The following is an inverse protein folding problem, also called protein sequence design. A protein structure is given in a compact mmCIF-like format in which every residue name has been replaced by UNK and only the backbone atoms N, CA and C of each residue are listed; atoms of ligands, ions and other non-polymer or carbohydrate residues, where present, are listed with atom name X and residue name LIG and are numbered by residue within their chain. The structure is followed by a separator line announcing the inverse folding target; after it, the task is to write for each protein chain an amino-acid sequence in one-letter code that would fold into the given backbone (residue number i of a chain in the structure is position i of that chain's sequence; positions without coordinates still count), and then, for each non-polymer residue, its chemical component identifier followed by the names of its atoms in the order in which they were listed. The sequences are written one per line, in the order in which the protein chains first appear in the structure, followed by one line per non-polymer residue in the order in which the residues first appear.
data_IF_012105891532
#
_entry.id   IF_012105891532
#
_cell.length_a   1.000
_cell.length_b   1.000
_cell.length_c   1.000
_cell.angle_alpha   90.00
_cell.angle_beta   90.00
_cell.angle_gamma   90.00
#
_symmetry.space_group_name_H-M   'P 1'
#
loop_
_entity.id
_entity.type
_entity.pdbx_description
1 polymer ?
#
# COMPACT_ATOMS: atom_id res chain seq x y z
N UNK A 1 -0.88 10.14 20.98
CA UNK A 1 0.54 9.89 19.96
C UNK A 1 1.36 8.93 20.98
N UNK A 2 1.79 8.68 22.08
CA UNK A 2 2.72 7.80 22.46
C UNK A 2 2.28 6.03 22.11
N UNK A 3 1.22 6.08 22.95
CA UNK A 3 0.81 4.71 22.48
C UNK A 3 0.53 4.14 21.26
N UNK A 4 0.04 4.97 20.63
CA UNK A 4 -0.27 4.56 18.75
C UNK A 4 1.90 4.42 18.81
N UNK A 5 2.54 5.16 18.63
CA UNK A 5 3.98 4.79 18.06
C UNK A 5 4.81 3.62 18.59
N UNK A 6 4.07 3.48 20.39
CA UNK A 6 4.62 2.17 20.46
C UNK A 6 4.03 1.28 20.20
N UNK A 7 2.64 0.97 19.99
CA UNK A 7 2.16 -0.19 19.49
C UNK A 7 2.66 -0.14 17.81
N UNK A 8 2.82 0.34 16.84
CA UNK A 8 3.39 0.48 15.61
C UNK A 8 4.74 0.09 15.91
N UNK A 9 6.09 0.47 16.61
CA UNK A 9 7.29 -0.13 16.63
C UNK A 9 7.50 -1.97 17.26
N UNK A 10 6.41 -1.79 18.09
CA UNK A 10 6.30 -3.30 18.32
C UNK A 10 5.44 -3.99 17.44
N UNK A 11 4.63 -4.01 16.85
CA UNK A 11 4.40 -4.83 15.94
C UNK A 11 4.85 -5.00 14.80
N UNK A 12 5.22 -4.23 13.91
CA UNK A 12 6.12 -3.41 12.75
C UNK A 12 7.52 -4.13 13.44
N UNK A 13 7.81 -3.82 14.59
CA UNK A 13 9.42 -4.17 14.62
C UNK A 13 9.16 -5.59 15.01
N UNK A 14 8.38 -6.74 15.68
CA UNK A 14 7.95 -7.77 15.70
C UNK A 14 7.94 -8.84 14.19
N UNK A 15 7.16 -8.06 13.01
CA UNK A 15 7.60 -9.00 12.24
C UNK A 15 9.05 -8.60 11.11
N UNK A 16 9.63 -7.34 11.67
CA UNK A 16 10.77 -7.47 11.12
C UNK A 16 11.65 -8.52 12.34
N UNK A 17 11.42 -8.98 13.16
CA UNK A 17 12.23 -9.56 14.09
C UNK A 17 12.08 -11.21 13.35
N UNK A 18 10.42 -11.40 13.40
CA UNK A 18 10.18 -12.99 12.81
C UNK A 18 11.25 -13.16 11.28
N UNK A 19 11.36 -11.98 10.96
CA UNK A 19 11.53 -11.93 9.13
C UNK A 19 13.05 -12.91 9.74
N UNK A 20 13.39 -11.95 10.24
CA UNK A 20 15.26 -12.23 10.58
C UNK A 20 15.52 -13.15 10.83
N UNK A 21 14.47 -13.84 12.04
CA UNK A 21 15.10 -15.25 12.83
C UNK A 21 14.70 -16.10 11.29
N UNK A 22 13.74 -16.13 10.57
CA UNK A 22 13.13 -16.78 9.13
C UNK A 22 14.32 -17.21 8.42
N UNK A 23 14.74 -15.68 8.15
CA UNK A 23 15.41 -15.67 7.13
C UNK A 23 17.22 -16.45 7.79
N UNK A 24 17.76 -15.98 8.91
CA UNK A 24 18.76 -16.75 9.68
C UNK A 24 18.52 -18.29 9.84
N UNK A 25 17.48 -18.59 9.90
CA UNK A 25 17.48 -20.20 10.20
C UNK A 25 17.41 -21.31 8.80
N UNK A 26 17.18 -20.47 7.84
CA UNK A 26 17.90 -20.89 6.63
C UNK A 26 19.35 -20.83 5.78
N UNK A 27 19.99 -19.44 5.71
CA UNK A 27 21.30 -19.44 5.52
C UNK A 27 21.93 -18.95 6.27
N UNK A 28 21.79 -19.05 7.74
CA UNK A 28 22.64 -18.99 8.56
C UNK A 28 24.25 -17.85 8.36
N UNK A 29 23.53 -16.64 8.15
CA UNK A 29 24.42 -15.70 8.22
C UNK A 29 25.77 -15.56 9.22
N UNK A 30 27.10 -14.87 8.61
CA UNK A 30 27.93 -14.50 9.69
C UNK A 30 27.63 -13.44 10.44
N UNK A 31 28.08 -13.07 11.46
CA UNK A 31 27.81 -12.13 12.48
C UNK A 31 27.74 -10.29 11.51
N UNK A 32 28.82 -10.34 10.52
CA UNK A 32 28.82 -9.23 9.66
C UNK A 32 27.38 -8.78 8.93
N UNK A 33 27.08 -9.99 8.33
CA UNK A 33 25.99 -10.27 7.30
C UNK A 33 24.68 -9.62 7.82
N UNK A 34 24.47 -10.56 9.24
CA UNK A 34 23.48 -10.59 10.37
C UNK A 34 23.44 -9.38 10.80
N UNK A 35 24.15 -8.52 10.77
CA UNK A 35 24.22 -7.08 11.55
C UNK A 35 23.67 -5.91 10.30
N UNK A 36 24.85 -6.19 9.11
CA UNK A 36 24.39 -5.09 7.90
C UNK A 36 22.67 -5.50 7.74
N UNK A 37 21.61 -6.28 7.40
CA UNK A 37 20.66 -6.96 7.32
C UNK A 37 19.86 -5.83 8.95
N UNK A 38 20.46 -6.32 10.28
CA UNK A 38 19.58 -5.66 11.00
C UNK A 38 19.72 -4.07 10.56
N UNK A 39 20.55 -3.32 10.66
CA UNK A 39 21.03 -1.91 10.32
C UNK A 39 19.65 -1.76 9.44
N UNK A 40 19.87 -2.70 8.31
CA UNK A 40 18.61 -2.40 6.93
C UNK A 40 17.15 -2.43 7.45
N UNK A 41 17.17 -3.39 8.27
CA UNK A 41 15.43 -3.59 8.70
C UNK A 41 15.30 -2.30 9.58
N UNK A 42 16.14 -1.91 10.45
CA UNK A 42 15.72 -0.70 11.55
C UNK A 42 15.71 0.64 10.64
N UNK A 43 16.53 1.01 9.53
CA UNK A 43 16.53 2.02 8.72
C UNK A 43 14.86 1.88 7.75
N UNK A 44 14.52 0.55 7.39
CA UNK A 44 13.37 0.34 6.80
C UNK A 44 11.90 0.67 7.76
N UNK A 45 12.31 0.10 9.05
CA UNK A 45 11.36 0.95 10.32
C UNK A 45 10.85 1.92 10.12
N UNK A 46 11.99 2.74 10.31
CA UNK A 46 12.07 4.37 10.27
C UNK A 46 11.67 4.82 9.16
N UNK A 47 11.93 4.47 7.93
CA UNK A 47 11.45 4.95 6.53
C UNK A 47 10.13 5.21 6.67
N UNK A 48 8.93 5.48 7.57
CA UNK A 48 7.59 6.56 7.30
C UNK A 48 8.04 7.90 8.27
N UNK A 49 8.90 7.58 9.05
CA UNK A 49 9.22 9.35 9.95
C UNK A 49 10.47 9.53 9.25
N UNK A 50 11.37 9.04 8.39
CA UNK A 50 12.02 9.50 7.13
C UNK A 50 11.78 10.43 6.71
N UNK A 51 10.20 9.90 5.80
CA UNK A 51 10.02 10.31 4.98
C UNK A 51 9.09 11.81 5.43
N UNK A 52 8.27 11.51 6.03
CA UNK A 52 8.02 13.17 6.85
C UNK A 52 8.99 14.18 7.33
N UNK A 53 10.22 13.68 7.92
CA UNK A 53 11.20 14.27 7.94
C UNK A 53 11.35 14.83 6.31
N UNK A 54 12.01 14.42 5.94
CA UNK A 54 12.61 14.64 4.02
C UNK A 54 11.48 15.81 3.66
N UNK A 55 9.88 15.02 3.93
CA UNK A 55 8.89 16.25 2.95
C UNK A 55 9.23 17.67 3.68
N UNK A 56 9.25 17.75 5.24
CA UNK A 56 9.27 18.94 6.10
C UNK A 56 10.39 19.69 5.59
N UNK A 57 11.55 19.30 5.05
CA UNK A 57 12.97 20.06 4.79
C UNK A 57 12.75 19.85 3.11
N UNK A 58 11.08 20.14 2.71
CA UNK A 58 11.18 19.93 1.15
C UNK A 58 11.66 19.67 -0.07
N UNK A 59 12.97 18.43 0.46
CA UNK A 59 13.17 17.22 0.05
C UNK A 59 12.67 16.16 -0.74
N UNK A 60 11.58 16.56 -1.94
CA UNK A 60 11.04 15.75 -2.56
C UNK A 60 11.16 14.49 -3.47
N UNK A 61 12.57 14.64 -3.84
CA UNK A 61 12.55 13.46 -4.70
C UNK A 61 13.38 12.57 -3.70
N UNK A 62 14.08 13.01 -2.50
CA UNK A 62 14.40 12.25 -1.08
C UNK A 62 13.13 11.18 -0.46
N UNK A 63 12.38 12.16 -0.20
CA UNK A 63 11.22 11.71 -0.08
C UNK A 63 11.03 10.39 -0.33
N UNK A 64 10.53 10.88 -1.69
CA UNK A 64 9.84 10.24 -2.75
C UNK A 64 10.78 8.52 -3.07
N UNK A 65 12.02 8.82 -2.89
CA UNK A 65 12.57 7.27 -3.27
C UNK A 65 12.56 6.35 -1.53
N UNK A 66 12.54 7.28 -0.58
CA UNK A 66 12.43 6.38 0.63
C UNK A 66 11.08 5.89 0.95
N UNK A 67 9.95 6.98 0.78
CA UNK A 67 8.52 6.47 0.37
C UNK A 67 8.50 5.14 -0.52
N UNK A 68 8.74 5.15 -1.47
CA UNK A 68 8.93 3.91 -2.43
C UNK A 68 9.58 3.05 -1.53
N UNK A 69 10.53 2.88 -1.85
CA UNK A 69 11.62 1.91 -1.17
C UNK A 69 10.79 1.25 0.83
N UNK A 70 10.53 1.90 1.43
CA UNK A 70 10.25 1.69 2.72
C UNK A 70 8.59 1.62 2.85
N UNK A 71 7.82 1.60 1.66
CA UNK A 71 6.41 1.10 1.32
C UNK A 71 6.27 0.15 0.84
N UNK A 72 7.11 -0.08 0.39
CA UNK A 72 6.74 -1.45 -0.84
C UNK A 72 7.71 -2.35 -0.05
N UNK A 73 8.57 -2.00 0.82
CA UNK A 73 9.35 -3.06 1.74
C UNK A 73 8.22 -3.62 2.81
N UNK A 74 7.37 -2.50 3.36
CA UNK A 74 6.08 -2.90 4.36
C UNK A 74 5.23 -3.56 3.83
N UNK A 75 4.86 -2.99 2.75
CA UNK A 75 3.67 -4.28 1.67
C UNK A 75 4.41 -5.55 1.76
N UNK A 76 5.59 -6.02 1.09
CA UNK A 76 6.31 -7.01 1.07
C UNK A 76 6.99 -7.87 2.53
N UNK A 77 7.09 -7.56 3.77
CA UNK A 77 7.60 -7.85 4.68
C UNK A 77 5.83 -8.38 5.27
N UNK A 78 4.94 -7.63 5.62
CA UNK A 78 3.83 -7.79 5.85
C UNK A 78 3.29 -9.13 5.29
N UNK A 79 2.95 -9.12 4.19
CA UNK A 79 2.47 -10.37 3.32
C UNK A 79 3.52 -11.37 3.41
N UNK A 80 4.82 -10.89 3.72
CA UNK A 80 6.00 -12.40 4.15
C UNK A 80 5.59 -12.91 5.80
N UNK A 81 5.50 -11.83 6.20
CA UNK A 81 4.60 -12.59 7.77
C UNK A 81 3.90 -13.08 7.61
N UNK A 82 2.26 -12.64 7.14
CA UNK A 82 1.00 -13.51 7.14
C UNK A 82 1.16 -14.82 6.39
N UNK A 83 1.68 -15.03 5.24
CA UNK A 83 2.02 -16.24 4.17
C UNK A 83 3.10 -17.13 5.14
N UNK A 84 3.84 -16.71 5.82
CA UNK A 84 4.75 -17.35 6.91
C UNK A 84 4.16 -18.18 7.93
N UNK A 85 3.26 -17.24 8.64
CA UNK A 85 2.34 -17.81 9.97
C UNK A 85 1.81 -18.97 9.28
N UNK A 86 0.75 -18.60 8.14
CA UNK A 86 0.25 -19.74 7.66
C UNK A 86 0.76 -21.07 7.24
N UNK A 87 2.13 -20.84 6.51
CA UNK A 87 2.51 -22.29 6.30
C UNK A 87 3.29 -22.75 7.68
N UNK A 88 3.58 -21.78 8.89
CA UNK A 88 4.01 -22.27 9.79
C UNK A 88 2.56 -22.68 10.96
N UNK A 89 1.08 -22.82 11.30
CA UNK A 89 0.31 -23.56 11.14
C UNK A 89 0.00 -24.23 10.34
N UNK A 90 0.06 -24.31 9.03
CA UNK A 90 -0.52 -25.90 8.27
C UNK A 90 0.74 -27.09 8.24
N UNK A 91 1.57 -26.56 9.01
CA UNK A 91 2.98 -27.27 9.01
C UNK A 91 2.87 -28.15 10.44
N UNK A 92 2.39 -27.23 11.84
CA UNK A 92 2.51 -27.54 12.79
C UNK A 92 1.50 -28.93 13.05
N UNK A 93 0.44 -29.62 12.08
CA UNK A 93 0.19 -30.91 12.39
C UNK A 93 0.54 -31.96 11.87
N UNK A 94 1.41 -31.64 10.81
CA UNK A 94 2.75 -32.54 10.25
C UNK A 94 3.64 -32.97 10.81
N UNK A 95 4.07 -32.03 12.08
CA UNK A 95 4.96 -32.27 13.06
C UNK A 95 4.39 -34.27 13.69
N UNK A 96 3.44 -34.39 14.12
CA UNK A 96 2.67 -35.31 14.32
C UNK A 96 2.63 -36.54 13.49
N UNK A 97 3.25 -36.33 12.78
CA UNK A 97 3.11 -38.06 11.51
C UNK A 97 3.88 -37.71 10.71
N UNK A 98 5.32 -38.14 10.92
CA UNK A 98 6.34 -38.37 10.70
C UNK A 98 6.98 -38.17 8.77
N UNK A 99 6.24 -40.14 9.24
CA UNK A 99 6.40 -40.84 8.21
C UNK A 99 5.81 -40.12 7.01
N UNK A 100 4.88 -39.49 6.81
CA UNK A 100 4.40 -38.90 5.51
C UNK A 100 5.22 -37.75 4.88
N UNK A 101 6.35 -37.22 5.36
CA UNK A 101 6.84 -35.68 4.99
C UNK A 101 8.09 -36.30 4.72
N UNK A 102 8.75 -37.32 5.21
CA UNK A 102 10.42 -37.53 5.48
C UNK A 102 10.70 -37.73 3.67
N UNK A 103 11.41 -37.26 2.56
CA UNK A 103 12.54 -36.44 3.24
C UNK A 103 12.32 -34.68 2.59
N UNK A 104 11.27 -34.47 2.77
CA UNK A 104 10.66 -33.22 2.54
C UNK A 104 11.49 -31.72 2.81
N UNK A 105 12.14 -30.83 2.47
CA UNK A 105 12.35 -29.58 3.31
C UNK A 105 11.32 -29.04 3.19
N UNK A 106 10.88 -28.79 4.16
CA UNK A 106 9.13 -28.29 4.06
C UNK A 106 9.28 -26.90 4.38
N UNK A 107 10.84 -26.62 5.22
CA UNK A 107 10.94 -25.61 5.84
C UNK A 107 11.27 -24.52 4.26
N UNK A 108 11.88 -24.91 3.91
CA UNK A 108 12.98 -24.33 2.86
C UNK A 108 12.16 -24.06 1.68
N UNK A 109 10.91 -24.90 1.49
CA UNK A 109 10.26 -24.58 0.29
C UNK A 109 9.19 -23.45 0.97
N UNK A 110 8.46 -23.80 1.86
CA UNK A 110 7.50 -22.70 2.98
C UNK A 110 8.26 -21.29 2.59
N UNK A 111 9.63 -20.95 3.22
CA UNK A 111 10.19 -19.96 2.71
C UNK A 111 10.45 -19.34 1.12
N UNK A 112 10.77 -20.00 0.36
CA UNK A 112 10.58 -19.73 -0.86
C UNK A 112 9.25 -19.45 -1.15
N UNK A 113 7.92 -20.26 -1.06
CA UNK A 113 7.00 -19.91 -1.26
C UNK A 113 6.34 -18.39 -0.73
N UNK A 114 6.52 -18.58 0.15
CA UNK A 114 6.23 -17.01 1.01
C UNK A 114 7.26 -15.98 0.48
N UNK A 115 8.22 -15.92 0.00
CA UNK A 115 9.02 -15.25 -0.44
C UNK A 115 8.66 -14.32 -1.79
N UNK A 116 8.61 -15.59 -2.61
CA UNK A 116 7.81 -15.16 -3.82
C UNK A 116 6.63 -14.92 -4.51
N UNK A 117 5.83 -15.85 -3.27
CA UNK A 117 4.39 -14.71 -3.33
C UNK A 117 4.14 -13.66 -3.03
N UNK A 118 5.02 -13.35 -1.83
CA UNK A 118 5.01 -11.55 -1.26
C UNK A 118 5.57 -10.99 -2.54
N UNK A 119 6.31 -11.75 -3.16
CA UNK A 119 6.98 -10.55 -4.46
C UNK A 119 5.81 -10.40 -5.41
N UNK A 120 5.24 -11.41 -5.73
CA UNK A 120 4.28 -11.50 -7.02
C UNK A 120 2.96 -10.46 -6.62
N UNK A 121 2.71 -10.68 -5.20
CA UNK A 121 1.39 -9.94 -4.65
C UNK A 121 2.09 -8.66 -4.43
N UNK A 122 3.10 -8.56 -3.88
CA UNK A 122 3.33 -6.82 -4.36
C UNK A 122 3.52 -6.42 -5.88
N UNK A 123 4.09 -7.20 -6.88
CA UNK A 123 4.30 -6.36 -8.14
C UNK A 123 2.50 -6.47 -8.40
N UNK A 124 1.76 -7.75 -8.15
CA UNK A 124 0.25 -7.47 -8.87
C UNK A 124 -0.43 -6.20 -8.12
N UNK A 125 -0.13 -5.93 -6.79
CA UNK A 125 -1.02 -4.51 -6.10
C UNK A 125 -0.40 -3.69 -6.99
N UNK A 126 1.25 -3.39 -7.09
CA UNK A 126 1.46 -2.35 -7.17
C UNK A 126 1.06 -1.73 -9.03
N UNK A 127 0.53 -3.01 -9.74
CA UNK A 127 0.39 -2.96 -11.56
C UNK A 127 -1.02 -2.81 -11.19
N UNK A 128 -1.98 -3.22 -10.15
CA UNK A 128 -3.43 -2.72 -10.07
C UNK A 128 -3.87 -1.87 -9.58
N UNK A 129 -2.92 -1.19 -8.49
CA UNK A 129 -3.24 -0.09 -8.22
C UNK A 129 -3.28 1.36 -8.97
N UNK A 130 -2.64 0.83 -10.03
CA UNK A 130 -2.56 2.25 -11.50
C UNK A 130 -3.58 1.81 -11.90
N UNK A 131 -4.35 1.26 -12.30
CA UNK A 131 -5.26 1.01 -13.02
C UNK A 131 -6.81 1.32 -12.86
N UNK A 132 -7.59 2.16 -12.55
CA UNK A 132 -8.84 3.15 -12.14
C UNK A 132 -9.57 2.46 -13.18
N UNK A 133 -10.72 1.89 -12.20
CA UNK A 133 -11.57 1.03 -12.69
C UNK A 133 -13.06 2.23 -12.58
N UNK A 134 -13.74 2.03 -13.51
CA UNK A 134 -15.24 2.94 -13.54
C UNK A 134 -15.90 1.39 -12.38
N UNK A 135 -17.01 2.08 -11.42
CA UNK A 135 -17.92 1.31 -11.02
C UNK A 135 -19.36 1.85 -11.90
N UNK A 136 -20.14 1.43 -12.21
CA UNK A 136 -21.77 2.24 -12.59
C UNK A 136 -22.44 1.29 -11.55
N UNK A 137 -23.16 2.54 -10.67
CA UNK A 137 -24.22 1.83 -10.33
C UNK A 137 -25.27 2.76 -10.44
N UNK A 138 -26.50 2.02 -10.80
CA UNK A 138 -27.75 2.50 -11.46
C UNK A 138 -28.92 2.38 -9.83
N UNK A 139 -29.10 3.56 -9.05
CA UNK A 139 -29.80 3.63 -8.28
C UNK A 139 -31.57 4.26 -8.84
N UNK A 140 -32.81 3.55 -8.67
CA UNK A 140 -34.13 4.43 -9.13
C UNK A 140 -34.63 4.45 -8.46
N UNK A 141 -35.19 5.64 -8.27
CA UNK A 141 -36.01 6.80 -7.20
C UNK A 141 -37.44 6.44 -7.95
N UNK A 142 -38.26 6.97 -6.85
CA UNK A 142 -39.68 7.26 -7.23
C UNK A 142 -39.38 8.69 -6.88
N UNK A 143 -38.33 9.81 -6.70
CA UNK A 143 -38.20 11.22 -6.27
C UNK A 143 -38.50 11.83 -7.82
N UNK A 144 -38.88 12.89 -8.04
CA UNK A 144 -38.50 13.49 -9.28
C UNK A 144 -36.97 14.34 -9.54
N UNK A 145 -36.37 14.12 -10.58
CA UNK A 145 -35.19 14.44 -9.98
C UNK A 145 -34.83 15.22 -11.45
N UNK A 146 -34.14 16.71 -11.26
CA UNK A 146 -34.02 17.65 -12.39
C UNK A 146 -33.24 16.85 -13.59
N UNK A 147 -33.79 17.90 -15.01
CA UNK A 147 -32.90 17.78 -16.18
C UNK A 147 -33.41 16.34 -17.10
N UNK A 148 -34.68 15.89 -16.31
CA UNK A 148 -35.39 14.50 -17.33
C UNK A 148 -35.26 13.72 -16.56
N UNK A 149 -35.11 13.62 -15.07
CA UNK A 149 -35.50 12.37 -14.37
C UNK A 149 -33.90 11.23 -14.42
N UNK A 150 -32.55 11.63 -14.38
CA UNK A 150 -31.76 11.16 -14.50
C UNK A 150 -30.54 12.15 -14.23
N UNK A 151 -29.87 11.17 -12.95
CA UNK A 151 -28.84 12.48 -12.45
C UNK A 151 -27.22 11.75 -12.50
N UNK A 152 -26.17 11.96 -12.46
CA UNK A 152 -24.90 11.35 -12.82
C UNK A 152 -24.32 11.99 -11.75
N UNK A 153 -23.65 11.47 -10.66
CA UNK A 153 -23.30 11.20 -9.69
C UNK A 153 -21.68 10.61 -9.95
N UNK A 154 -20.69 11.25 -9.68
CA UNK A 154 -19.46 10.95 -10.43
C UNK A 154 -19.29 10.64 -8.65
N UNK A 155 -18.22 9.59 -7.76
CA UNK A 155 -17.61 9.88 -6.29
C UNK A 155 -16.46 9.23 -6.60
N UNK A 156 -15.96 10.15 -5.91
CA UNK A 156 -14.18 9.79 -5.64
C UNK A 156 -14.20 9.71 -4.15
N UNK A 157 -12.82 8.83 -3.66
CA UNK A 157 -12.59 9.12 -2.34
C UNK A 157 -10.96 8.28 -2.00
N UNK A 158 -10.41 8.80 -1.39
CA UNK A 158 -9.08 8.32 -0.84
C UNK A 158 -8.35 8.90 -2.35
N UNK A 159 -8.49 9.61 -2.96
CA UNK A 159 -7.31 10.07 -3.64
C UNK A 159 -6.01 10.17 -3.16
N UNK A 160 -5.68 10.83 -2.26
CA UNK A 160 -4.40 11.12 -1.10
C UNK A 160 -3.32 11.69 -2.07
N UNK A 161 -3.74 12.70 -2.73
CA UNK A 161 -2.78 13.55 -3.81
C UNK A 161 -1.28 13.63 -2.97
N UNK A 162 -0.16 13.53 -3.40
CA UNK A 162 0.61 13.69 -2.85
C UNK A 162 1.96 13.28 -3.09
N UNK A 163 2.71 12.66 -2.63
CA UNK A 163 4.13 12.30 -2.72
C UNK A 163 4.50 11.01 -4.13
N UNK A 164 3.04 10.27 -3.72
CA UNK A 164 3.20 9.27 -4.68
C UNK A 164 1.71 9.01 -5.71
N UNK A 165 0.82 9.78 -5.25
CA UNK A 165 0.32 9.97 -6.56
C UNK A 165 0.11 11.81 -6.72
N UNK A 166 0.99 11.52 -8.00
CA UNK A 166 1.32 12.26 -9.04
C UNK A 166 0.19 13.02 -10.62
N UNK A 167 0.59 14.38 -10.77
CA UNK A 167 -0.09 14.68 -12.07
C UNK A 167 -0.43 13.87 -13.05
N UNK A 168 -0.10 12.95 -13.42
CA UNK A 168 -0.29 11.70 -14.31
C UNK A 168 -0.79 10.95 -13.92
N UNK A 169 -0.90 10.73 -12.79
CA UNK A 169 -2.05 9.71 -12.85
C UNK A 169 -3.51 10.61 -12.08
N UNK A 170 -3.32 11.31 -11.67
CA UNK A 170 -4.13 12.76 -11.44
C UNK A 170 -5.41 12.82 -12.69
N UNK A 171 -3.84 13.07 -13.83
CA UNK A 171 -4.75 13.55 -15.28
C UNK A 171 -5.74 12.32 -15.38
N UNK A 172 -5.30 11.46 -15.57
CA UNK A 172 -6.06 9.95 -15.76
C UNK A 172 -7.10 9.98 -15.30
N UNK A 173 -7.44 10.54 -13.59
CA UNK A 173 -8.74 10.07 -13.44
C UNK A 173 -9.71 11.17 -13.81
N UNK A 174 -9.36 12.61 -14.01
CA UNK A 174 -10.07 13.73 -14.33
C UNK A 174 -10.65 13.91 -15.83
N UNK A 175 -9.45 12.52 -16.52
CA UNK A 175 -9.92 12.52 -17.66
C UNK A 175 -11.10 11.38 -17.91
N UNK A 176 -10.88 10.40 -17.23
CA UNK A 176 -12.26 9.66 -16.52
C UNK A 176 -13.42 10.12 -16.34
N UNK A 177 -13.59 11.06 -15.51
CA UNK A 177 -14.42 11.66 -14.96
C UNK A 177 -14.98 12.54 -15.94
N UNK A 178 -14.35 13.28 -16.60
CA UNK A 178 -14.86 14.55 -17.97
C UNK A 178 -15.48 13.18 -18.76
N UNK A 179 -14.95 12.13 -19.34
CA UNK A 179 -15.57 11.56 -20.06
C UNK A 179 -17.04 10.71 -19.62
N UNK A 180 -17.22 11.31 -18.44
CA UNK A 180 -17.97 10.22 -17.68
C UNK A 180 -19.60 11.57 -17.36
N UNK A 181 -19.12 12.65 -17.83
CA UNK A 181 -19.68 14.13 -17.69
C UNK A 181 -20.97 13.71 -16.68
N UNK A 182 -20.46 13.91 -15.62
CA UNK A 182 -21.15 14.17 -14.16
C UNK A 182 -21.84 15.20 -14.30
N UNK A 183 -22.99 15.24 -13.65
CA UNK A 183 -24.09 16.15 -13.15
C UNK A 183 -23.65 16.80 -11.88
N UNK A 184 -22.94 16.15 -10.80
CA UNK A 184 -21.90 15.85 -9.62
C UNK A 184 -21.42 15.41 -9.37
N UNK A 185 -19.90 16.22 -8.85
CA UNK A 185 -18.84 15.44 -8.40
C UNK A 185 -18.53 15.68 -7.22
N UNK A 186 -18.41 14.28 -6.47
CA UNK A 186 -18.13 14.23 -4.46
C UNK A 186 -16.90 13.40 -4.88
N UNK A 187 -16.66 14.09 -3.76
CA UNK A 187 -15.52 13.35 -2.67
C UNK A 187 -16.20 13.06 -1.28
N UNK A 188 -15.82 11.99 -1.39
CA UNK A 188 -16.51 11.31 0.44
C UNK A 188 -14.72 11.04 1.12
N UNK A 189 -13.99 11.08 0.98
CA UNK A 189 -12.50 10.57 1.24
C UNK A 189 -11.47 11.39 1.49
N UNK A 190 -10.52 11.30 1.78
CA UNK A 190 -9.50 11.90 1.56
C UNK A 190 -8.68 12.36 0.27
N UNK A 191 -8.80 13.66 0.34
CA UNK A 191 -7.89 14.30 -0.98
C UNK A 191 -6.48 14.55 -0.51
N UNK A 192 -5.68 14.72 0.09
CA UNK A 192 -4.68 15.84 0.06
C UNK A 192 -3.98 14.94 1.27
N UNK A 193 -2.49 14.29 1.07
CA UNK A 193 -1.81 13.68 1.73
C UNK A 193 -0.52 14.55 2.71
N UNK A 194 0.36 15.82 1.92
CA UNK A 194 1.36 16.20 1.57
C UNK A 194 0.86 17.88 2.16
N UNK A 195 1.91 18.53 2.47
CA UNK A 195 1.90 20.06 2.67
C UNK A 195 1.38 21.05 1.70
N UNK A 196 0.80 21.94 1.63
CA UNK A 196 0.02 22.61 0.77
C UNK A 196 0.45 22.67 -0.53
N UNK A 197 1.97 23.47 -0.31
CA UNK A 197 2.72 24.14 -1.01
C UNK A 197 3.32 22.89 -2.97
N UNK A 198 3.16 21.91 -2.69
CA UNK A 198 2.99 21.02 -3.69
C UNK A 198 1.79 20.60 -4.52
N UNK A 199 0.41 20.85 -3.64
CA UNK A 199 -0.53 20.05 -4.33
C UNK A 199 -1.58 21.28 -4.95
N UNK A 200 -0.97 22.21 -4.95
CA UNK A 200 -1.78 23.86 -5.47
C UNK A 200 -2.21 22.70 -7.02
N UNK A 201 -1.39 22.82 -7.93
CA UNK A 201 -1.44 22.83 -9.46
C UNK A 201 -2.19 21.47 -9.36
N UNK A 202 -2.28 20.53 -8.45
CA UNK A 202 -2.86 19.21 -8.83
C UNK A 202 -4.50 19.62 -8.59
N UNK A 203 -4.68 20.09 -7.38
CA UNK A 203 -5.94 20.57 -7.25
C UNK A 203 -6.57 21.45 -8.21
N UNK A 204 -5.44 22.59 -9.24
CA UNK A 204 -6.14 22.79 -10.02
C UNK A 204 -6.68 22.21 -11.45
N UNK A 205 -6.43 20.96 -11.34
CA UNK A 205 -6.32 19.64 -12.40
C UNK A 205 -7.89 19.56 -12.00
N UNK A 206 -8.80 18.92 -10.81
CA UNK A 206 -9.42 18.97 -10.64
C UNK A 206 -10.59 19.93 -10.73
N UNK A 207 -10.45 21.13 -10.23
CA UNK A 207 -10.97 22.51 -10.51
C UNK A 207 -11.62 22.98 -12.28
N UNK A 208 -10.76 21.68 -13.24
CA UNK A 208 -11.42 22.02 -14.49
C UNK A 208 -12.26 21.29 -14.75
N UNK A 209 -12.99 20.18 -13.77
CA UNK A 209 -14.02 19.38 -13.76
C UNK A 209 -15.25 20.27 -13.30
N UNK A 210 -16.23 21.03 -14.11
CA UNK A 210 -17.05 21.76 -13.67
C UNK A 210 -18.79 20.74 -14.07
N UNK A 211 -19.12 19.88 -13.27
CA UNK A 211 -20.31 19.86 -13.44
C UNK A 211 -21.69 20.59 -13.31
N UNK A 212 -22.84 20.24 -13.85
CA UNK A 212 -23.74 20.97 -13.78
C UNK A 212 -24.28 21.34 -12.82
N UNK A 213 -24.58 20.55 -11.77
CA UNK A 213 -25.10 20.97 -10.02
C UNK A 213 -23.86 21.14 -9.01
N UNK A 214 -22.69 21.02 -9.13
CA UNK A 214 -21.82 21.00 -8.02
C UNK A 214 -20.54 20.00 -8.50
#
# INVERSE_FOLDING_TARGET
MVMFLLTFFLLYGGIHLYALIRIDSIFHFSAVYKTLIIVLMILLIFAPILVRIAETHQMEALARVIAFIGYLWMAFIFLFFCLGVVFDIVRFPLRFFPAAVAPVPLNNIAFGLAVCLSFILVAYGYFDAQRIRIKKLEIVTGQNLPGGGKIRIVQISDVHIGIIIKEKQLQVMVDKIKEAKPDILVSTGDLLDSELNNVLPLAELLAQVKPQFG
#
